data_IF_947521253409
#
_entry.id   IF_947521253409
#
_cell.length_a   1.000
_cell.length_b   1.000
_cell.length_c   1.000
_cell.angle_alpha   90.00
_cell.angle_beta   90.00
_cell.angle_gamma   90.00
#
_symmetry.space_group_name_H-M   'P 1'
#
loop_
_entity.id
_entity.type
_entity.pdbx_description
1 polymer ?
#
# COMPACT_ATOMS: atom_id res chain seq x y z
N UNK A 1 -4.94 3.55 -21.86
CA UNK A 1 -4.21 4.47 -20.65
C UNK A 1 -3.88 4.34 -19.84
N UNK A 2 -2.45 4.30 -19.09
CA UNK A 2 -2.28 3.59 -17.45
C UNK A 2 -2.25 4.68 -16.80
N UNK A 3 -2.72 4.76 -15.72
CA UNK A 3 -1.81 6.04 -14.43
C UNK A 3 -0.62 6.05 -14.15
N UNK A 4 -0.85 6.91 -13.47
CA UNK A 4 0.58 7.51 -13.02
C UNK A 4 0.35 6.94 -11.75
N UNK A 5 1.01 6.08 -11.01
CA UNK A 5 1.00 5.52 -10.17
C UNK A 5 2.45 4.85 -9.57
N UNK A 6 2.83 5.09 -8.26
CA UNK A 6 4.39 4.58 -7.91
C UNK A 6 3.83 2.97 -8.02
N UNK A 7 4.78 1.73 -7.89
CA UNK A 7 4.90 0.72 -7.31
C UNK A 7 4.13 0.35 -6.00
N UNK A 8 3.24 -0.67 -6.08
CA UNK A 8 2.14 -1.20 -5.03
C UNK A 8 3.92 -1.08 -3.81
N UNK A 9 5.02 -1.74 -4.13
CA UNK A 9 5.89 -2.11 -2.93
C UNK A 9 6.46 -0.91 -2.58
N UNK A 10 6.38 0.26 -3.24
CA UNK A 10 7.19 1.86 -2.67
C UNK A 10 5.54 2.38 -1.97
N UNK A 11 4.14 2.17 -2.16
CA UNK A 11 3.29 2.71 -1.53
C UNK A 11 3.33 2.13 0.39
N UNK A 12 3.54 0.70 -0.20
CA UNK A 12 3.45 -0.40 0.96
C UNK A 12 5.09 0.06 1.93
N UNK A 13 5.61 0.14 1.27
CA UNK A 13 6.96 0.71 2.48
C UNK A 13 7.08 2.05 2.98
N UNK A 14 6.31 3.06 1.91
CA UNK A 14 6.52 4.28 2.93
C UNK A 14 5.16 4.73 3.54
N UNK A 15 4.41 3.93 3.64
CA UNK A 15 3.19 3.89 5.01
C UNK A 15 3.52 2.91 6.04
N UNK A 16 4.71 1.81 5.80
CA UNK A 16 4.59 1.22 6.98
C UNK A 16 6.15 2.27 7.57
N UNK A 17 7.07 2.34 6.67
CA UNK A 17 8.07 3.48 7.68
C UNK A 17 7.21 4.13 8.29
N UNK A 18 6.55 5.48 7.65
CA UNK A 18 5.80 5.96 8.62
C UNK A 18 5.34 5.71 9.73
N UNK A 19 4.48 4.80 9.63
CA UNK A 19 3.76 4.14 10.58
C UNK A 19 4.34 3.67 11.32
N UNK A 20 5.37 3.11 11.34
CA UNK A 20 6.19 2.18 12.64
C UNK A 20 7.41 3.12 13.02
N UNK A 21 7.70 4.19 12.20
CA UNK A 21 8.93 5.34 12.86
C UNK A 21 9.92 5.27 12.47
N UNK A 22 10.12 4.13 11.76
CA UNK A 22 11.75 4.27 11.31
C UNK A 22 11.77 2.80 10.44
N UNK A 23 12.83 2.72 9.14
CA UNK A 23 12.57 1.68 8.59
C UNK A 23 13.04 0.24 9.11
N UNK A 24 13.86 0.30 9.85
CA UNK A 24 14.19 -1.22 10.93
C UNK A 24 12.60 -2.22 11.17
N UNK A 25 11.67 -1.13 11.54
CA UNK A 25 10.64 -1.81 12.13
C UNK A 25 10.08 -1.95 11.09
N UNK A 26 10.17 -0.64 10.08
CA UNK A 26 8.93 -1.04 8.26
C UNK A 26 9.81 -2.57 7.77
N UNK A 27 10.60 -2.70 7.89
CA UNK A 27 11.26 -3.95 7.72
C UNK A 27 11.51 -4.79 7.85
N UNK A 28 10.82 -5.43 9.39
CA UNK A 28 10.75 -6.28 9.75
C UNK A 28 8.93 -6.79 9.78
N UNK A 29 8.44 -5.95 9.80
CA UNK A 29 6.65 -6.04 9.37
C UNK A 29 6.57 -6.40 8.39
N UNK A 30 7.45 -6.07 7.01
CA UNK A 30 7.20 -6.28 5.70
C UNK A 30 7.96 -7.48 5.24
N UNK A 31 8.75 -8.08 6.68
CA UNK A 31 9.78 -9.30 6.25
C UNK A 31 10.17 -9.24 5.08
N UNK A 32 11.27 -8.39 5.01
CA UNK A 32 12.50 -7.65 3.84
C UNK A 32 12.99 -6.85 4.73
N UNK A 33 14.18 -6.82 4.18
CA UNK A 33 15.73 -6.47 4.12
C UNK A 33 15.70 -4.66 4.66
N UNK A 34 16.06 -4.35 5.12
CA UNK A 34 15.96 -2.24 5.39
C UNK A 34 16.84 -1.84 4.28
N UNK A 35 17.32 -2.32 3.53
CA UNK A 35 18.14 -1.60 2.20
C UNK A 35 17.13 -1.89 1.43
N UNK A 36 16.05 -2.94 1.15
CA UNK A 36 14.92 -2.70 -0.08
C UNK A 36 13.76 -1.80 0.28
N UNK A 37 13.99 -1.41 2.06
CA UNK A 37 12.39 -0.77 2.28
C UNK A 37 13.31 0.57 1.92
N UNK A 38 14.74 0.71 2.45
CA UNK A 38 14.90 1.99 1.49
C UNK A 38 14.74 2.25 0.96
N UNK A 39 15.28 1.17 -0.46
CA UNK A 39 15.39 1.73 -1.94
C UNK A 39 13.83 1.75 -2.79
N UNK A 40 12.77 0.91 -1.52
CA UNK A 40 11.48 1.48 -2.30
C UNK A 40 11.12 2.89 -2.09
N UNK A 41 11.59 3.50 -0.60
CA UNK A 41 11.15 4.63 -0.10
C UNK A 41 12.20 5.74 -1.35
N UNK A 42 13.15 5.12 -1.88
CA UNK A 42 14.27 6.31 -2.65
C UNK A 42 12.82 6.41 -4.26
N UNK A 43 13.03 5.26 -4.34
CA UNK A 43 12.20 5.15 -5.60
C UNK A 43 10.73 5.65 -5.89
N UNK A 44 10.11 5.82 -4.14
CA UNK A 44 8.50 6.63 -4.72
C UNK A 44 9.20 7.85 -4.77
N UNK A 45 10.14 8.56 -4.35
CA UNK A 45 10.79 10.03 -4.27
C UNK A 45 11.18 9.55 -5.69
N UNK A 46 12.16 9.33 -6.42
CA UNK A 46 12.33 9.42 -7.17
C UNK A 46 11.14 9.71 -8.65
N UNK A 47 10.12 8.61 -8.15
CA UNK A 47 8.75 8.76 -9.16
C UNK A 47 8.20 9.57 -9.22
N UNK A 48 8.03 10.56 -7.69
CA UNK A 48 7.44 11.48 -7.49
C UNK A 48 7.98 12.78 -8.04
N UNK A 49 9.47 12.77 -8.22
CA UNK A 49 10.20 14.04 -8.87
C UNK A 49 9.99 14.56 -7.25
N UNK A 50 10.15 14.59 -6.45
CA UNK A 50 10.33 15.25 -5.14
C UNK A 50 10.55 14.51 -3.70
N UNK A 51 11.30 14.90 -2.85
CA UNK A 51 11.80 14.45 -1.59
C UNK A 51 10.25 14.06 -0.76
N UNK A 52 9.80 13.65 0.18
CA UNK A 52 8.94 13.03 1.05
C UNK A 52 9.29 13.11 2.67
N UNK A 53 10.75 13.08 2.39
CA UNK A 53 11.34 12.80 3.74
C UNK A 53 12.58 14.07 3.90
N UNK A 54 12.77 14.69 4.87
CA UNK A 54 14.01 15.26 5.84
C UNK A 54 14.80 14.37 6.19
N UNK A 55 15.71 14.32 6.31
CA UNK A 55 16.87 14.01 7.11
C UNK A 55 17.13 14.32 8.60
N UNK A 56 16.84 13.98 10.01
CA UNK A 56 16.86 15.16 10.46
C UNK A 56 17.77 14.16 11.59
N UNK A 57 19.21 14.50 12.02
CA UNK A 57 19.81 13.56 12.60
C UNK A 57 19.94 11.75 12.54
N UNK A 58 20.25 11.54 11.61
CA UNK A 58 19.85 10.30 11.20
C UNK A 58 18.12 9.90 11.01
N UNK A 59 17.80 10.50 11.51
CA UNK A 59 16.05 10.33 10.95
C UNK A 59 14.97 10.51 9.73
N UNK A 60 14.55 9.54 9.66
CA UNK A 60 13.46 10.20 8.42
C UNK A 60 12.36 11.08 9.02
N UNK A 61 12.35 12.45 8.39
CA UNK A 61 10.89 12.92 9.28
C UNK A 61 10.38 13.65 7.75
N UNK A 62 8.83 13.34 7.93
CA UNK A 62 8.38 13.98 6.78
C UNK A 62 8.24 15.27 6.38
N UNK A 63 8.63 15.74 4.91
CA UNK A 63 8.55 17.39 4.63
C UNK A 63 7.07 17.16 4.61
N UNK A 64 6.58 18.48 4.31
CA UNK A 64 4.85 18.81 4.35
C UNK A 64 4.39 17.95 2.69
N UNK A 65 5.20 17.90 1.70
CA UNK A 65 4.13 17.27 0.79
C UNK A 65 4.22 15.29 1.63
N UNK A 66 5.21 14.67 2.40
CA UNK A 66 4.87 13.62 2.87
C UNK A 66 3.81 13.71 3.36
N UNK A 67 3.89 14.36 4.66
CA UNK A 67 2.83 14.16 5.33
C UNK A 67 1.77 14.13 4.44
N UNK A 68 1.10 15.30 3.62
CA UNK A 68 0.02 15.48 2.63
C UNK A 68 -0.32 14.31 1.76
N UNK A 69 1.01 14.08 1.52
CA UNK A 69 0.67 12.49 0.78
C UNK A 69 0.74 11.25 2.04
N UNK A 70 0.96 11.17 2.50
CA UNK A 70 0.65 9.93 4.05
C UNK A 70 -0.68 9.93 4.20
N UNK A 71 -1.27 11.10 4.38
CA UNK A 71 -2.72 11.13 5.11
C UNK A 71 -3.52 11.02 3.93
N UNK A 72 -3.64 11.06 2.65
CA UNK A 72 -4.38 10.85 1.77
C UNK A 72 -3.98 9.53 1.42
N UNK A 73 -3.28 8.60 1.42
CA UNK A 73 -2.95 7.73 0.73
C UNK A 73 -2.87 6.41 1.94
N UNK A 74 -3.56 6.72 3.47
CA UNK A 74 -3.63 5.65 4.61
C UNK A 74 -4.83 5.80 3.57
N UNK A 75 -6.28 6.71 3.56
CA UNK A 75 -7.69 6.48 3.58
C UNK A 75 -7.63 6.29 2.25
N UNK A 76 -7.10 6.39 1.21
CA UNK A 76 -6.92 5.21 -0.26
C UNK A 76 -6.63 3.87 0.02
N UNK A 77 -5.69 3.71 0.76
CA UNK A 77 -5.36 2.03 1.23
C UNK A 77 -6.46 1.24 2.02
N UNK A 78 -6.91 2.16 2.97
CA UNK A 78 -8.13 1.63 3.62
C UNK A 78 -9.05 1.14 3.00
N UNK A 79 -9.71 2.66 2.00
CA UNK A 79 -10.46 2.10 1.13
C UNK A 79 -10.45 0.76 0.47
N UNK A 80 -9.07 0.61 -0.33
CA UNK A 80 -8.89 -0.44 -1.22
C UNK A 80 -8.94 -1.48 -0.31
N UNK A 81 -8.68 -1.63 0.56
CA UNK A 81 -8.98 -2.50 1.51
C UNK A 81 -10.39 -3.36 1.96
N UNK A 82 -10.83 -2.28 2.70
CA UNK A 82 -12.47 -2.51 2.38
C UNK A 82 -12.96 -2.91 1.11
N UNK A 83 -12.89 -2.81 -0.31
CA UNK A 83 -13.37 -3.19 -1.26
C UNK A 83 -13.18 -4.68 -1.54
N UNK A 84 -11.52 -4.82 -1.16
CA UNK A 84 -11.24 -6.23 -1.07
C UNK A 84 -11.47 -7.01 -0.34
N UNK A 85 -12.04 -7.13 1.00
CA UNK A 85 -12.64 -7.20 2.03
C UNK A 85 -13.75 -7.80 1.25
N UNK A 86 -14.37 -6.97 0.78
CA UNK A 86 -16.12 -7.53 0.27
C UNK A 86 -15.95 -8.43 -0.83
N UNK A 87 -14.97 -8.33 -1.34
CA UNK A 87 -14.89 -9.76 -2.80
C UNK A 87 -14.38 -10.72 -2.14
N UNK A 88 -13.76 -10.65 -1.33
CA UNK A 88 -13.54 -11.92 -0.83
C UNK A 88 -14.67 -12.20 0.29
N UNK A 89 -15.49 -11.89 0.60
CA UNK A 89 -16.66 -11.67 1.35
C UNK A 89 -17.94 -12.60 0.22
N UNK A 90 -18.22 -11.76 -0.84
CA UNK A 90 -18.95 -11.78 -1.94
C UNK A 90 -18.88 -13.28 -2.73
N UNK A 91 -17.27 -13.58 -3.01
CA UNK A 91 -16.68 -14.50 -3.78
C UNK A 91 -17.14 -15.84 -2.63
N UNK A 92 -17.06 -15.77 -1.13
CA UNK A 92 -17.40 -17.36 -0.40
C UNK A 92 -18.81 -17.37 -0.44
N UNK A 93 -19.82 -16.28 -0.53
CA UNK A 93 -20.88 -16.77 -0.61
C UNK A 93 -21.49 -17.24 -1.90
N UNK A 94 -20.65 -16.54 -2.78
CA UNK A 94 -21.17 -17.19 -4.17
C UNK A 94 -20.87 -18.47 -4.30
N UNK A 95 -19.73 -19.20 -3.94
CA UNK A 95 -19.26 -20.05 -3.72
C UNK A 95 -20.38 -21.40 -2.98
N UNK A 96 -21.20 -20.91 -2.35
CA UNK A 96 -21.96 -21.47 -1.53
C UNK A 96 -23.00 -21.28 -2.08
N UNK A 97 -23.60 -20.37 -2.82
CA UNK A 97 -25.01 -20.34 -3.58
C UNK A 97 -25.01 -21.30 -4.92
N UNK A 98 -23.42 -21.43 -5.39
CA UNK A 98 -23.27 -21.96 -7.07
C UNK A 98 -23.84 -23.43 -6.69
N UNK A 99 -22.95 -24.18 -5.12
CA UNK A 99 -23.41 -25.53 -4.48
C UNK A 99 -24.54 -25.33 -4.45
N UNK A 100 -25.82 -24.70 -4.52
CA UNK A 100 -26.75 -25.45 -4.30
C UNK A 100 -27.47 -25.29 -5.48
N UNK A 101 -27.18 -23.78 -6.46
CA UNK A 101 -27.88 -23.62 -7.84
C UNK A 101 -26.85 -24.23 -8.82
N UNK A 102 -27.15 -25.26 -9.50
CA UNK A 102 -26.23 -26.01 -10.64
C UNK A 102 -26.04 -24.89 -12.09
N UNK A 103 -26.72 -24.32 -12.11
CA UNK A 103 -26.91 -23.70 -13.46
C UNK A 103 -26.74 -22.65 -13.32
N UNK A 104 -25.02 -21.86 -13.40
CA UNK A 104 -25.03 -20.97 -13.37
C UNK A 104 -24.56 -20.34 -14.86
N UNK A 105 -25.21 -19.37 -14.33
CA UNK A 105 -25.25 -19.08 -15.61
C UNK A 105 -24.06 -18.00 -16.42
N UNK A 106 -23.28 -18.92 -16.40
CA UNK A 106 -22.12 -18.32 -16.99
C UNK A 106 -22.15 -17.41 -17.71
N UNK A 107 -22.68 -16.81 -18.64
CA UNK A 107 -22.58 -16.02 -19.37
C UNK A 107 -22.78 -15.36 -18.85
N UNK A 108 -22.15 -14.09 -18.74
CA UNK A 108 -22.16 -13.54 -18.18
C UNK A 108 -21.13 -12.87 -17.84
#
# INVERSE_FOLDING_TARGET
MRRTLPSFRALESFEAVVRCGNVTRAADELGRTQSAVSRQIANLEEFARRDLFVRDRKQLVLNRAGREYYQRLVTLLDELEAETVKLVTIEAADRTREEQRPEMVANQ
#
